data_IF_496872736617
#
_entry.id   IF_496872736617
#
_cell.length_a   1.000
_cell.length_b   1.000
_cell.length_c   1.000
_cell.angle_alpha   90.00
_cell.angle_beta   90.00
_cell.angle_gamma   90.00
#
_symmetry.space_group_name_H-M   'P 1'
#
loop_
_entity.id
_entity.type
_entity.pdbx_description
1 polymer ?
#
# COMPACT_ATOMS: atom_id res chain seq x y z
N UNK A 1 -1.10 0.92 -26.44
CA UNK A 1 -2.34 0.94 -25.35
C UNK A 1 -1.31 2.21 -24.05
N UNK A 2 -2.40 2.70 -23.85
CA UNK A 2 -2.06 3.57 -22.26
C UNK A 2 -2.04 2.70 -21.06
N UNK A 3 -0.64 2.48 -20.54
CA UNK A 3 -0.49 1.92 -19.19
C UNK A 3 -1.21 3.28 -18.09
N UNK A 4 -2.35 2.80 -17.90
CA UNK A 4 -2.99 3.72 -16.85
C UNK A 4 -2.67 3.00 -15.42
N UNK A 5 -1.40 3.87 -15.19
CA UNK A 5 -1.37 3.37 -13.59
C UNK A 5 -2.34 3.93 -12.86
N UNK A 6 -2.47 3.23 -11.83
CA UNK A 6 -3.96 4.02 -10.53
C UNK A 6 -3.09 4.54 -9.85
N UNK A 7 -3.46 5.59 -9.93
CA UNK A 7 -3.06 6.52 -8.47
C UNK A 7 -2.95 6.04 -7.47
N UNK A 8 -4.33 5.39 -7.08
CA UNK A 8 -4.70 4.60 -5.62
C UNK A 8 -5.23 3.11 -5.67
N UNK A 9 -4.41 2.56 -5.14
CA UNK A 9 -4.83 0.97 -4.66
C UNK A 9 -5.59 0.63 -3.83
N UNK A 10 -6.79 -0.28 -3.70
CA UNK A 10 -7.53 -0.93 -2.63
C UNK A 10 -6.52 -1.84 -2.23
N UNK A 11 -7.12 -2.56 -0.91
CA UNK A 11 -6.30 -3.55 0.32
C UNK A 11 -5.98 -4.53 -0.88
N UNK A 12 -7.01 -4.92 -1.85
CA UNK A 12 -7.09 -6.65 -2.50
C UNK A 12 -5.96 -6.41 -3.73
N UNK A 13 -5.65 -4.74 -4.20
CA UNK A 13 -4.53 -4.56 -5.42
C UNK A 13 -3.33 -4.62 -4.39
N UNK A 14 -3.25 -3.87 -2.86
CA UNK A 14 -2.09 -3.73 -2.24
C UNK A 14 -1.52 -5.06 -1.79
N UNK A 15 -2.72 -5.84 -1.53
CA UNK A 15 -2.24 -7.56 -1.06
C UNK A 15 -1.34 -7.78 -2.38
N UNK A 16 -2.03 -8.27 -3.24
CA UNK A 16 -1.60 -8.68 -4.59
C UNK A 16 -0.37 -7.60 -5.46
N UNK A 17 -0.06 -6.76 -4.95
CA UNK A 17 1.35 -5.70 -5.50
C UNK A 17 2.32 -6.36 -4.50
N UNK A 18 2.04 -5.85 -2.94
CA UNK A 18 3.32 -6.34 -2.28
C UNK A 18 3.51 -8.18 -1.98
N UNK A 19 2.14 -8.84 -2.36
CA UNK A 19 2.13 -10.18 -1.93
C UNK A 19 2.16 -10.19 -0.43
N UNK A 20 1.98 -9.24 0.29
CA UNK A 20 1.76 -9.43 1.82
C UNK A 20 0.27 -9.91 2.20
N UNK A 21 0.04 -10.83 3.07
CA UNK A 21 -1.49 -11.07 4.10
C UNK A 21 -1.67 -9.94 4.48
N UNK A 22 -3.36 -10.05 3.88
CA UNK A 22 -4.54 -8.75 5.22
C UNK A 22 -3.93 -8.60 6.58
N UNK A 23 -3.67 -10.14 7.21
CA UNK A 23 -3.61 -9.89 8.81
C UNK A 23 -2.51 -8.55 8.59
N UNK A 24 -0.84 -9.23 7.82
CA UNK A 24 0.23 -8.58 7.94
C UNK A 24 -0.27 -6.90 7.74
N UNK A 25 -0.60 -6.42 7.16
CA UNK A 25 -1.10 -5.32 6.44
C UNK A 25 -1.44 -5.06 7.28
N UNK A 26 -2.82 -5.55 8.48
CA UNK A 26 -3.30 -4.96 9.56
C UNK A 26 -2.24 -4.36 10.49
N UNK A 27 -1.07 -5.50 10.35
CA UNK A 27 -0.37 -5.27 11.96
C UNK A 27 0.50 -4.33 11.40
N UNK A 28 1.11 -4.09 10.29
CA UNK A 28 2.11 -3.03 9.88
C UNK A 28 1.48 -1.79 9.84
N UNK A 29 0.19 -1.51 9.56
CA UNK A 29 -0.59 -0.59 10.19
C UNK A 29 -0.48 0.00 11.98
N UNK A 30 -0.33 -1.00 12.58
CA UNK A 30 -0.14 -0.61 13.77
C UNK A 30 1.36 -0.57 14.55
N UNK A 31 2.37 -1.56 13.74
CA UNK A 31 3.91 -1.78 14.31
C UNK A 31 4.82 -0.98 13.58
N UNK A 32 4.14 -0.28 12.08
CA UNK A 32 5.18 -0.05 11.58
C UNK A 32 5.07 1.57 11.09
N UNK A 33 5.66 2.76 12.14
CA UNK A 33 5.15 3.56 11.52
C UNK A 33 5.78 4.15 10.11
N UNK A 34 6.51 3.71 9.37
CA UNK A 34 6.79 3.67 7.67
C UNK A 34 6.32 3.63 6.80
N UNK A 35 4.93 2.33 7.74
CA UNK A 35 4.16 1.66 6.41
C UNK A 35 2.74 2.61 5.59
N UNK A 36 2.36 3.24 5.01
CA UNK A 36 1.70 4.01 3.81
C UNK A 36 0.31 3.98 4.59
N UNK A 37 -0.02 4.89 5.03
CA UNK A 37 -0.94 5.09 5.62
C UNK A 37 -2.59 5.07 4.50
N UNK A 38 -3.94 4.11 4.63
CA UNK A 38 -4.92 4.37 4.11
C UNK A 38 -5.50 5.58 3.96
N UNK A 39 -6.37 5.80 3.07
CA UNK A 39 -7.36 7.05 3.51
C UNK A 39 -8.61 6.40 2.31
N UNK A 40 -9.59 7.38 2.84
CA UNK A 40 -11.02 7.00 2.40
C UNK A 40 -11.43 7.89 1.39
N UNK A 41 -12.27 7.63 0.13
CA UNK A 41 -12.58 8.47 -0.62
C UNK A 41 -13.98 8.77 -0.07
N UNK A 42 -14.46 10.39 -0.31
CA UNK A 42 -15.37 10.61 0.45
C UNK A 42 -16.78 9.95 -0.26
N UNK A 43 -17.47 9.68 0.86
CA UNK A 43 -18.59 8.71 0.01
C UNK A 43 -18.20 7.24 0.20
N UNK A 44 -17.07 6.83 0.46
CA UNK A 44 -16.33 5.36 0.45
C UNK A 44 -16.27 4.73 1.59
N UNK A 45 -16.58 3.51 1.63
CA UNK A 45 -16.30 2.88 3.09
C UNK A 45 -15.11 1.86 2.63
N UNK A 46 -14.13 2.21 1.61
CA UNK A 46 -13.34 1.41 0.91
C UNK A 46 -12.08 1.92 1.93
N UNK A 47 -10.94 1.36 1.88
CA UNK A 47 -9.64 2.00 2.52
C UNK A 47 -9.06 1.76 0.77
N UNK A 48 -8.32 2.95 0.38
CA UNK A 48 -7.03 2.86 -0.44
C UNK A 48 -6.12 3.58 -0.23
N UNK A 49 -5.02 3.18 -1.00
CA UNK A 49 -3.44 3.84 -0.42
C UNK A 49 -3.08 4.76 -1.98
N UNK A 50 -2.13 5.11 -1.45
CA UNK A 50 -1.36 5.81 -2.52
C UNK A 50 -0.48 4.91 -3.12
N UNK A 51 -0.45 4.72 -4.68
CA UNK A 51 0.86 3.93 -5.28
C UNK A 51 2.50 4.57 -4.74
N UNK A 52 2.48 5.42 -5.11
CA UNK A 52 3.69 6.00 -4.45
C UNK A 52 4.35 5.84 -3.39
N UNK A 53 3.79 6.08 -2.13
CA UNK A 53 3.91 5.75 -0.90
C UNK A 53 3.80 4.15 -0.57
N UNK A 54 3.04 3.31 -1.59
CA UNK A 54 3.87 1.92 -1.34
C UNK A 54 5.28 1.46 -1.57
N UNK A 55 5.22 2.40 -2.96
CA UNK A 55 6.62 1.85 -3.88
C UNK A 55 8.01 2.30 -3.48
N UNK A 56 7.44 3.60 -2.74
CA UNK A 56 8.75 4.13 -2.11
C UNK A 56 8.79 3.27 -0.73
N UNK A 57 7.73 3.07 0.52
CA UNK A 57 7.94 1.95 0.91
C UNK A 57 8.65 0.69 0.84
N UNK A 58 8.62 0.11 -0.33
CA UNK A 58 9.28 -1.84 -0.71
C UNK A 58 10.04 -0.87 -1.18
N UNK A 59 11.17 0.08 -1.33
CA UNK A 59 12.60 0.43 -2.17
C UNK A 59 12.97 0.88 -1.00
N UNK A 60 12.49 1.25 0.61
CA UNK A 60 12.71 1.37 1.68
C UNK A 60 13.18 0.10 2.19
N UNK A 61 12.42 -0.94 2.37
CA UNK A 61 12.67 -2.19 3.03
C UNK A 61 13.91 -3.50 2.16
N UNK A 62 13.88 -2.85 0.37
CA UNK A 62 15.06 -3.98 -0.20
C UNK A 62 16.17 -3.30 -0.10
N UNK A 63 16.62 -1.39 0.26
CA UNK A 63 17.93 -1.17 0.83
C UNK A 63 18.20 -1.23 2.40
N UNK A 64 17.02 -1.86 3.02
CA UNK A 64 17.73 -2.08 4.80
C UNK A 64 17.79 -3.70 4.47
N UNK A 65 17.99 -4.32 3.98
CA UNK A 65 18.63 -5.84 3.25
C UNK A 65 19.99 -5.98 2.50
N UNK A 66 20.46 -4.82 1.82
CA UNK A 66 21.67 -4.74 0.76
C UNK A 66 22.29 -4.06 1.60
#
# INVERSE_FOLDING_TARGET
MKNINPKFINLAQLIELTNISRSTIYRLLHTDPLFPRPFKLRGGNRLYWNIDEVNDYLSSQVKAYA
#
